data_IF_172265215784
#
_entry.id   IF_172265215784
#
_cell.length_a   1.000
_cell.length_b   1.000
_cell.length_c   1.000
_cell.angle_alpha   90.00
_cell.angle_beta   90.00
_cell.angle_gamma   90.00
#
_symmetry.space_group_name_H-M   'P 1'
#
loop_
_entity.id
_entity.type
_entity.pdbx_description
1 polymer ?
#
# COMPACT_ATOMS: atom_id res chain seq x y z
N UNK A 1 2.13 4.95 7.44
CA UNK A 1 3.58 3.90 7.76
C UNK A 1 4.11 4.45 8.98
N UNK A 2 5.17 3.75 9.53
CA UNK A 2 6.12 3.82 10.37
C UNK A 2 7.56 3.92 9.91
N UNK A 3 8.38 4.76 9.82
CA UNK A 3 9.75 5.08 8.90
C UNK A 3 10.37 4.80 10.49
N UNK A 4 10.95 3.91 10.58
CA UNK A 4 12.40 4.18 11.46
C UNK A 4 13.45 4.41 11.02
N UNK A 5 14.42 5.41 11.93
CA UNK A 5 15.53 6.12 11.29
C UNK A 5 16.38 5.95 12.51
N UNK A 6 17.86 5.34 12.37
CA UNK A 6 18.78 5.19 13.13
C UNK A 6 19.22 6.79 13.34
N UNK A 7 20.09 6.97 14.51
CA UNK A 7 20.10 8.30 14.83
C UNK A 7 21.70 8.45 15.03
N UNK A 8 22.65 6.71 15.15
CA UNK A 8 23.37 7.05 14.83
C UNK A 8 24.60 7.27 13.71
N UNK A 9 26.19 8.06 13.63
CA UNK A 9 26.87 8.99 13.20
C UNK A 9 26.80 7.52 12.19
N UNK A 10 27.27 7.39 10.96
CA UNK A 10 27.26 6.52 10.01
C UNK A 10 26.01 5.77 9.51
N UNK A 11 24.89 5.86 10.64
CA UNK A 11 24.13 4.94 10.50
C UNK A 11 22.83 5.82 9.56
N UNK A 12 22.59 6.90 10.11
CA UNK A 12 21.41 7.78 9.03
C UNK A 12 22.35 8.10 7.57
N UNK A 13 23.40 8.25 8.08
CA UNK A 13 23.79 8.30 6.15
C UNK A 13 23.64 7.47 5.39
N UNK A 14 23.81 6.37 5.95
CA UNK A 14 24.08 4.88 5.42
C UNK A 14 22.50 4.93 4.80
N UNK A 15 21.56 4.99 5.46
CA UNK A 15 20.17 4.77 5.84
C UNK A 15 19.20 5.79 4.82
N UNK A 16 20.07 7.00 4.43
CA UNK A 16 19.34 8.35 3.69
C UNK A 16 20.11 8.27 2.53
N UNK A 17 21.10 7.51 2.17
CA UNK A 17 22.17 7.13 0.78
C UNK A 17 21.25 7.37 -0.35
N UNK A 18 21.37 7.13 -1.26
CA UNK A 18 21.34 7.34 -2.73
C UNK A 18 20.55 5.54 -2.82
N UNK A 19 21.79 4.72 -2.44
CA UNK A 19 21.15 3.30 -2.50
C UNK A 19 20.66 2.63 -1.24
N UNK A 20 20.22 3.72 -0.43
CA UNK A 20 19.56 3.19 1.18
C UNK A 20 18.07 3.49 1.16
N UNK A 21 17.70 2.07 2.36
CA UNK A 21 16.57 1.45 2.07
C UNK A 21 15.65 2.48 2.69
N UNK A 22 15.67 3.54 3.69
CA UNK A 22 14.57 4.41 3.96
C UNK A 22 14.29 4.97 2.72
N UNK A 23 15.01 5.73 1.55
CA UNK A 23 14.54 6.25 1.02
C UNK A 23 13.67 5.68 0.38
N UNK A 24 13.82 4.28 -0.52
CA UNK A 24 13.09 3.47 -1.24
C UNK A 24 11.56 2.89 -0.53
N UNK A 25 12.01 2.95 0.89
CA UNK A 25 10.22 2.44 1.88
C UNK A 25 9.52 3.28 2.15
N UNK A 26 10.09 4.66 1.70
CA UNK A 26 9.11 6.06 1.59
C UNK A 26 8.51 6.70 0.35
N UNK A 27 9.28 6.15 -0.68
CA UNK A 27 8.80 6.17 -2.06
C UNK A 27 7.49 5.07 -2.39
N UNK A 28 8.34 3.85 -1.86
CA UNK A 28 6.88 2.49 -2.01
C UNK A 28 5.63 2.85 -0.95
N UNK A 29 5.90 3.14 -0.16
CA UNK A 29 4.74 3.88 0.96
C UNK A 29 3.91 4.44 0.19
N UNK A 30 4.56 5.95 -0.29
CA UNK A 30 3.79 7.18 -1.10
C UNK A 30 3.20 6.93 -2.41
N UNK A 31 4.07 6.22 -3.31
CA UNK A 31 3.19 5.38 -4.49
C UNK A 31 2.18 4.40 -4.14
N UNK A 32 2.00 3.64 -2.99
CA UNK A 32 0.99 2.62 -2.85
C UNK A 32 -0.05 3.39 -1.75
N UNK A 33 -0.01 4.92 -1.80
CA UNK A 33 -1.12 5.71 -1.24
C UNK A 33 -1.23 6.10 -0.21
N UNK A 34 -0.20 5.57 0.81
CA UNK A 34 -0.18 5.67 2.10
C UNK A 34 0.37 6.92 2.29
N UNK A 35 -0.75 7.72 2.76
CA UNK A 35 -0.70 9.46 3.04
C UNK A 35 0.27 9.95 4.44
N UNK A 36 -0.23 8.64 5.29
CA UNK A 36 0.37 8.95 6.68
C UNK A 36 1.25 8.08 7.19
N UNK A 37 2.41 9.07 7.57
CA UNK A 37 3.74 8.75 7.45
C UNK A 37 4.42 8.99 9.38
N UNK A 38 4.70 8.58 9.93
CA UNK A 38 5.16 8.78 11.49
C UNK A 38 6.57 8.71 11.01
N UNK A 39 7.43 9.57 11.40
CA UNK A 39 9.11 9.12 11.53
C UNK A 39 9.45 8.74 12.93
N UNK A 40 10.27 7.44 13.37
CA UNK A 40 10.80 7.14 14.70
C UNK A 40 12.25 7.67 14.60
N UNK A 41 12.67 8.28 14.97
CA UNK A 41 14.23 8.51 15.45
C UNK A 41 15.20 7.90 16.00
N UNK A 42 15.47 6.37 16.00
CA UNK A 42 15.32 5.69 16.90
C UNK A 42 16.97 5.24 17.14
N UNK A 43 17.70 4.74 18.20
CA UNK A 43 18.88 4.33 18.64
C UNK A 43 19.27 6.11 19.32
N UNK A 44 18.28 6.81 19.86
CA UNK A 44 18.49 8.20 20.42
C UNK A 44 19.99 8.42 21.61
N UNK A 45 20.07 7.00 22.23
CA UNK A 45 20.59 6.69 23.39
C UNK A 45 22.22 6.48 22.69
N UNK A 46 22.79 6.09 21.44
CA UNK A 46 23.85 6.12 21.02
C UNK A 46 24.50 7.66 20.40
N UNK A 47 23.75 8.27 20.97
CA UNK A 47 24.00 9.76 20.36
C UNK A 47 23.57 10.64 21.25
N UNK A 48 23.75 9.88 22.56
CA UNK A 48 23.37 11.01 23.84
C UNK A 48 22.55 11.40 23.74
N UNK A 49 21.17 11.27 23.39
CA UNK A 49 20.07 12.25 23.63
C UNK A 49 20.32 13.63 23.06
N UNK A 50 21.42 13.68 21.83
CA UNK A 50 21.95 15.55 21.35
C UNK A 50 20.82 15.69 20.52
N UNK A 51 20.43 17.12 21.37
CA UNK A 51 18.98 17.79 20.28
C UNK A 51 19.37 18.23 19.33
N UNK A 52 21.35 18.16 18.73
CA UNK A 52 21.60 18.99 17.65
C UNK A 52 21.29 17.71 16.55
N UNK A 53 21.92 16.54 17.04
CA UNK A 53 21.82 15.60 16.05
C UNK A 53 20.21 15.12 15.54
N UNK A 54 19.28 15.31 16.57
CA UNK A 54 17.60 15.55 16.64
C UNK A 54 17.57 15.92 15.16
N UNK A 55 17.48 17.46 15.76
CA UNK A 55 17.14 18.65 14.87
C UNK A 55 17.99 18.24 13.09
N UNK A 56 18.67 18.23 13.16
CA UNK A 56 19.85 17.45 11.60
C UNK A 56 19.00 16.84 11.01
N UNK A 57 18.83 15.58 11.91
CA UNK A 57 17.93 14.08 11.65
C UNK A 57 16.88 14.52 10.49
N UNK A 58 15.82 15.59 11.49
CA UNK A 58 14.59 15.92 11.18
C UNK A 58 14.70 17.27 10.16
N UNK A 59 15.68 18.11 9.80
CA UNK A 59 16.04 19.03 8.73
C UNK A 59 15.93 18.11 7.39
N UNK A 60 17.25 16.98 7.36
CA UNK A 60 17.07 15.87 6.03
C UNK A 60 16.59 15.54 5.68
N UNK A 61 15.38 15.02 6.65
CA UNK A 61 14.44 13.75 6.44
C UNK A 61 13.22 14.61 6.12
N UNK A 62 12.88 15.64 6.54
CA UNK A 62 12.00 16.08 5.96
C UNK A 62 11.98 16.90 4.55
N UNK A 63 13.57 17.43 4.56
CA UNK A 63 13.94 17.71 2.77
C UNK A 63 13.35 16.14 1.99
N UNK A 64 13.54 14.92 2.50
CA UNK A 64 13.94 14.28 1.76
C UNK A 64 12.45 13.58 1.85
N UNK A 65 11.28 13.23 2.65
CA UNK A 65 10.10 13.35 2.73
C UNK A 65 9.15 13.77 1.59
N UNK A 66 10.03 15.28 1.37
CA UNK A 66 8.87 16.55 0.80
C UNK A 66 9.40 16.19 -0.55
N UNK A 67 10.74 15.49 -1.31
CA UNK A 67 10.69 15.36 -2.59
C UNK A 67 9.94 14.34 -3.00
N UNK A 68 9.85 13.11 -1.98
CA UNK A 68 8.84 11.94 -2.03
C UNK A 68 8.05 12.35 -2.63
N UNK A 69 6.91 13.42 -1.52
CA UNK A 69 5.66 13.35 -1.80
C UNK A 69 5.12 14.22 -0.93
N UNK A 70 5.38 13.77 0.95
CA UNK A 70 4.89 14.15 1.83
C UNK A 70 5.06 15.41 2.44
N UNK A 71 3.64 15.99 3.00
CA UNK A 71 4.13 17.37 3.56
C UNK A 71 4.63 17.12 4.76
N UNK A 72 5.83 17.36 5.42
CA UNK A 72 6.26 17.17 6.29
C UNK A 72 5.68 17.97 8.00
N UNK A 73 5.44 18.95 7.43
CA UNK A 73 4.10 19.46 8.39
C UNK A 73 3.31 18.80 9.28
N UNK A 74 3.01 17.76 8.50
CA UNK A 74 1.85 16.19 8.61
C UNK A 74 2.09 15.18 9.15
N UNK A 75 3.91 15.46 9.54
CA UNK A 75 4.64 13.86 10.13
C UNK A 75 5.07 13.89 11.30
N UNK A 76 4.28 13.65 12.24
CA UNK A 76 5.39 13.76 13.27
C UNK A 76 6.65 12.98 13.67
N UNK A 77 7.40 13.57 14.38
CA UNK A 77 9.33 13.00 14.64
C UNK A 77 8.94 12.93 16.16
N UNK A 78 9.57 11.60 16.49
CA UNK A 78 9.70 10.98 17.42
C UNK A 78 10.81 10.24 17.83
N UNK A 79 11.83 11.17 18.30
CA UNK A 79 12.88 10.70 19.46
C UNK A 79 12.92 9.11 20.10
N UNK A 80 13.08 8.08 19.93
CA UNK A 80 13.19 7.01 20.88
C UNK A 80 14.30 5.81 20.59
N UNK A 81 14.37 5.34 21.96
CA UNK A 81 15.43 4.01 21.88
C UNK A 81 14.15 2.93 22.00
N UNK A 82 13.88 2.03 20.86
CA UNK A 82 13.34 0.91 21.16
C UNK A 82 13.90 -0.03 21.35
N UNK A 83 15.10 -0.15 22.50
CA UNK A 83 16.56 -0.81 23.27
C UNK A 83 15.76 -0.53 24.91
N UNK A 84 15.83 0.70 24.78
CA UNK A 84 15.45 1.41 26.48
C UNK A 84 14.01 1.56 26.86
N UNK A 85 13.05 1.84 25.98
CA UNK A 85 11.68 1.83 25.95
C UNK A 85 11.38 3.29 25.71
N UNK A 86 12.39 4.40 25.66
CA UNK A 86 12.10 5.54 25.32
C UNK A 86 11.25 6.32 25.19
N UNK A 87 10.47 7.23 24.93
CA UNK A 87 8.74 7.52 24.05
C UNK A 87 8.53 6.85 23.55
N UNK A 88 8.90 5.49 23.30
CA UNK A 88 7.91 4.40 23.30
C UNK A 88 6.26 4.39 23.36
N UNK A 89 6.13 3.76 24.86
CA UNK A 89 4.62 4.51 25.60
C UNK A 89 4.48 5.47 26.58
N UNK A 90 5.86 5.81 27.29
CA UNK A 90 5.98 6.67 28.47
C UNK A 90 7.24 7.94 28.04
N UNK A 91 7.00 9.00 28.09
CA UNK A 91 7.95 10.17 27.77
C UNK A 91 9.22 9.92 28.34
N UNK A 92 10.35 10.16 27.89
CA UNK A 92 11.83 9.59 28.54
C UNK A 92 11.91 11.01 29.80
N UNK A 93 12.90 10.80 30.08
CA UNK A 93 13.62 12.05 30.92
C UNK A 93 14.95 12.36 30.43
N UNK A 94 15.21 11.25 29.38
CA UNK A 94 16.98 11.71 28.85
C UNK A 94 17.16 12.64 27.91
N UNK A 95 15.90 13.09 27.40
CA UNK A 95 15.57 14.15 26.27
C UNK A 95 15.13 15.40 27.14
N UNK A 96 15.17 16.27 28.05
CA UNK A 96 14.13 17.22 28.88
C UNK A 96 14.23 18.47 27.58
N UNK A 97 15.32 18.54 26.47
CA UNK A 97 14.66 19.54 25.63
C UNK A 97 13.48 18.99 24.49
N UNK A 98 13.02 17.78 24.78
CA UNK A 98 12.06 17.25 23.72
C UNK A 98 10.29 17.57 24.46
N UNK A 99 10.17 18.52 24.05
CA UNK A 99 9.10 19.24 24.03
C UNK A 99 7.48 18.06 23.43
N UNK A 100 7.61 17.31 22.85
CA UNK A 100 6.67 16.58 21.74
C UNK A 100 6.86 16.32 20.36
N UNK A 101 6.52 15.76 19.82
CA UNK A 101 6.15 15.82 18.94
C UNK A 101 4.82 17.07 17.86
N UNK A 102 4.35 17.63 17.05
CA UNK A 102 3.69 18.37 16.51
C UNK A 102 3.00 17.93 14.81
N UNK A 103 2.17 17.52 14.56
CA UNK A 103 1.52 17.83 13.07
C UNK A 103 0.53 18.29 12.44
N UNK A 104 0.33 18.50 11.43
CA UNK A 104 -0.72 19.21 10.64
C UNK A 104 -1.49 18.52 10.18
N UNK A 105 -3.12 18.22 10.76
CA UNK A 105 -4.11 17.15 10.30
C UNK A 105 -5.14 18.55 9.42
N UNK A 106 -5.90 17.69 8.40
CA UNK A 106 -7.23 18.02 8.45
C UNK A 106 -7.98 18.66 9.58
N UNK A 107 -8.11 17.97 10.32
CA UNK A 107 -8.71 17.96 11.49
C UNK A 107 -8.40 19.30 12.78
N UNK A 108 -6.98 19.80 11.94
CA UNK A 108 -6.34 20.87 13.18
C UNK A 108 -4.86 20.42 13.39
N UNK A 109 -4.11 20.81 14.84
CA UNK A 109 -2.64 20.32 14.90
C UNK A 109 -2.84 19.67 15.84
N UNK A 110 -2.43 18.48 16.23
CA UNK A 110 -2.24 17.32 16.99
C UNK A 110 -0.65 17.70 17.31
N UNK A 111 -0.56 17.25 19.03
CA UNK A 111 0.67 16.82 19.57
C UNK A 111 0.70 15.83 20.35
N UNK A 112 1.89 15.22 21.13
CA UNK A 112 1.99 14.32 21.72
C UNK A 112 3.63 14.34 22.25
N UNK A 113 4.05 13.28 22.91
CA UNK A 113 5.39 13.16 22.85
C UNK A 113 5.68 11.89 23.11
N UNK A 114 4.80 10.45 23.00
CA UNK A 114 5.43 8.95 22.46
C UNK A 114 4.81 8.68 21.08
N UNK A 115 5.51 7.82 20.63
CA UNK A 115 5.46 6.92 19.55
C UNK A 115 3.76 6.25 19.30
N UNK A 116 3.09 5.59 20.45
CA UNK A 116 1.53 5.38 20.77
C UNK A 116 1.01 6.47 20.66
N UNK A 117 1.17 7.55 21.38
CA UNK A 117 0.50 8.90 20.79
C UNK A 117 0.64 9.19 19.71
N UNK A 118 1.69 9.25 19.15
CA UNK A 118 1.81 9.42 16.81
C UNK A 118 0.80 8.31 16.55
N UNK A 119 1.07 7.41 16.95
CA UNK A 119 0.04 5.93 16.19
C UNK A 119 -1.28 6.50 16.57
N UNK A 120 -1.77 6.71 17.83
CA UNK A 120 -3.13 7.02 17.92
C UNK A 120 -3.82 8.16 17.29
N UNK A 121 -3.18 9.51 17.59
CA UNK A 121 -3.32 10.18 16.73
C UNK A 121 -3.61 9.96 14.82
N UNK A 122 -3.52 8.86 14.27
CA UNK A 122 -3.54 8.76 13.14
C UNK A 122 -5.70 8.40 12.73
N UNK A 123 -5.98 9.45 12.11
CA UNK A 123 -7.31 9.21 11.78
C UNK A 123 -7.55 7.81 11.11
N UNK A 124 -8.39 7.17 11.32
CA UNK A 124 -9.07 6.19 10.74
C UNK A 124 -9.56 6.59 9.26
N UNK A 125 -8.62 5.41 8.50
CA UNK A 125 -9.34 5.58 6.84
C UNK A 125 -10.92 5.34 6.78
N UNK A 126 -11.53 6.80 6.18
CA UNK A 126 -12.95 5.96 5.82
C UNK A 126 -13.01 4.02 5.08
N UNK A 127 -13.94 3.16 5.69
CA UNK A 127 -14.08 1.89 5.23
C UNK A 127 -15.22 2.54 3.93
N UNK A 128 -14.24 1.94 2.57
CA UNK A 128 -14.91 2.06 1.30
C UNK A 128 -16.49 0.93 0.97
N UNK A 129 -17.18 1.17 2.20
CA UNK A 129 -18.49 0.29 2.24
C UNK A 129 -19.57 0.92 0.87
N UNK A 130 -19.79 2.21 0.98
CA UNK A 130 -20.38 2.58 -0.42
C UNK A 130 -20.15 1.90 -1.60
N UNK A 131 -18.91 1.67 -2.08
CA UNK A 131 -18.08 1.45 -3.05
C UNK A 131 -18.91 -0.01 -3.85
N UNK A 132 -18.96 -0.55 -5.03
CA UNK A 132 -18.50 -1.64 -5.25
C UNK A 132 -18.50 -2.64 -5.14
N UNK A 133 -18.44 -3.69 -5.01
CA UNK A 133 -17.47 -4.89 -3.82
C UNK A 133 -16.61 -5.60 -5.00
N UNK A 134 -15.81 -5.16 -4.34
CA UNK A 134 -14.20 -5.91 -4.78
C UNK A 134 -13.22 -7.21 -3.91
N UNK A 135 -13.60 -8.19 -3.76
CA UNK A 135 -12.75 -8.92 -2.91
C UNK A 135 -11.90 -9.93 -3.88
N UNK A 136 -10.49 -9.69 -3.89
CA UNK A 136 -9.46 -10.46 -4.37
C UNK A 136 -9.27 -11.76 -3.15
N UNK A 137 -9.01 -12.95 -4.30
CA UNK A 137 -9.26 -13.90 -3.84
C UNK A 137 -7.47 -14.68 -3.16
N UNK A 138 -7.32 -14.53 -1.67
CA UNK A 138 -6.31 -15.19 -1.50
C UNK A 138 -5.91 -16.74 -2.22
N UNK A 139 -7.11 -17.40 -1.57
CA UNK A 139 -6.88 -18.93 -1.61
C UNK A 139 -8.71 -19.60 -2.05
N UNK A 140 -8.64 -20.73 -1.92
CA UNK A 140 -9.64 -21.30 -2.72
C UNK A 140 -9.80 -23.07 -2.02
N UNK A 141 -10.56 -23.49 -0.85
CA UNK A 141 -10.75 -24.19 -0.71
C UNK A 141 -11.98 -25.32 -1.28
N UNK A 142 -11.68 -26.45 -1.29
CA UNK A 142 -13.23 -27.42 -1.26
C UNK A 142 -13.45 -28.15 0.53
N UNK A 143 -14.43 -27.88 0.80
CA UNK A 143 -14.78 -28.40 2.24
C UNK A 143 -15.79 -29.61 1.84
N UNK A 144 -15.43 -30.88 2.56
CA UNK A 144 -16.30 -32.20 2.47
C UNK A 144 -17.70 -31.52 3.49
N UNK A 145 -18.86 -31.70 2.50
CA UNK A 145 -20.32 -31.21 2.89
C UNK A 145 -20.72 -29.93 2.64
N UNK A 146 -19.98 -28.64 2.34
CA UNK A 146 -20.13 -27.29 2.50
C UNK A 146 -20.03 -27.20 0.78
N UNK A 147 -19.07 -27.70 -0.19
CA UNK A 147 -18.40 -27.07 -1.34
C UNK A 147 -17.22 -26.31 -1.54
N UNK A 148 -17.18 -25.69 -2.35
CA UNK A 148 -16.31 -23.86 -2.62
C UNK A 148 -16.42 -22.97 -2.30
N UNK A 149 -15.09 -22.64 -1.16
CA UNK A 149 -14.91 -21.71 -0.07
C UNK A 149 -13.47 -20.59 -0.93
N UNK A 150 -14.02 -19.66 -1.19
CA UNK A 150 -13.06 -18.61 -0.97
C UNK A 150 -12.47 -18.13 -0.42
N UNK A 151 -11.37 -17.32 -0.05
CA UNK A 151 -11.14 -16.61 1.22
C UNK A 151 -10.24 -15.67 0.34
N UNK A 152 -10.58 -14.66 1.16
CA UNK A 152 -9.81 -13.02 0.68
C UNK A 152 -10.29 -12.36 1.75
N UNK A 153 -9.85 -10.66 0.67
CA UNK A 153 -9.96 -10.12 1.95
C UNK A 153 -10.80 -8.90 1.32
N UNK A 154 -11.58 -8.25 1.94
CA UNK A 154 -12.86 -7.37 1.60
C UNK A 154 -12.11 -6.04 0.45
N UNK A 155 -11.86 -5.64 0.00
CA UNK A 155 -10.99 -4.30 -0.05
C UNK A 155 -12.21 -3.19 -0.20
N UNK A 156 -13.64 -3.27 -1.32
CA UNK A 156 -14.30 -2.63 -1.06
C UNK A 156 -15.83 -3.05 -1.48
N UNK A 157 -16.63 -2.52 -0.92
CA UNK A 157 -18.18 -2.55 -0.55
C UNK A 157 -18.34 -3.61 0.14
N UNK A 158 -19.59 -4.23 0.25
CA UNK A 158 -20.04 -5.32 1.06
C UNK A 158 -20.17 -6.27 0.72
N UNK A 159 -19.85 -7.84 0.90
CA UNK A 159 -20.35 -9.09 1.20
C UNK A 159 -21.54 -9.53 2.34
N UNK A 160 -22.94 -10.02 1.27
CA UNK A 160 -24.06 -10.39 2.03
C UNK A 160 -23.97 -12.34 1.63
N UNK A 161 -24.50 -12.91 2.66
CA UNK A 161 -25.28 -14.19 1.69
C UNK A 161 -26.44 -13.55 0.91
N UNK A 162 -27.29 -14.39 0.10
CA UNK A 162 -27.77 -14.75 -0.83
C UNK A 162 -27.49 -13.50 -1.73
N UNK A 163 -26.35 -13.14 -2.03
CA UNK A 163 -25.47 -11.65 -2.79
C UNK A 163 -25.52 -12.78 -3.96
N UNK A 164 -25.38 -12.70 -5.29
CA UNK A 164 -24.91 -13.23 -6.75
C UNK A 164 -23.98 -12.47 -7.51
N UNK A 165 -23.00 -12.98 -6.93
CA UNK A 165 -21.34 -12.44 -6.94
C UNK A 165 -20.56 -12.78 -8.50
N UNK A 166 -19.80 -12.22 -9.14
CA UNK A 166 -18.97 -12.49 -10.45
C UNK A 166 -17.66 -12.53 -10.28
N UNK A 167 -16.74 -13.69 -10.46
CA UNK A 167 -15.64 -13.49 -10.54
C UNK A 167 -14.91 -13.45 -12.11
N UNK A 168 -14.14 -11.90 -11.64
CA UNK A 168 -12.44 -11.84 -13.01
C UNK A 168 -11.66 -12.40 -12.59
N UNK A 169 -11.11 -12.87 -14.01
CA UNK A 169 -11.36 -12.86 -14.87
C UNK A 169 -12.24 -13.64 -15.77
N UNK A 170 -12.52 -15.19 -14.82
CA UNK A 170 -12.98 -16.49 -15.18
C UNK A 170 -14.71 -16.22 -15.64
N UNK A 171 -15.42 -15.17 -15.32
CA UNK A 171 -16.94 -14.70 -15.78
C UNK A 171 -17.43 -15.65 -15.33
N UNK A 172 -17.36 -16.14 -14.25
CA UNK A 172 -18.17 -17.17 -13.19
C UNK A 172 -19.16 -16.60 -12.14
N UNK A 173 -19.86 -16.63 -12.38
CA UNK A 173 -21.13 -15.91 -11.85
C UNK A 173 -22.23 -16.87 -10.64
N UNK A 174 -22.43 -16.53 -9.41
CA UNK A 174 -22.98 -17.49 -8.23
C UNK A 174 -23.58 -17.00 -7.24
N UNK A 175 -24.57 -17.73 -6.59
CA UNK A 175 -24.82 -16.97 -5.44
C UNK A 175 -23.87 -17.60 -3.81
N UNK A 176 -24.03 -16.21 -2.89
CA UNK A 176 -23.46 -16.38 -1.48
C UNK A 176 -23.82 -17.14 -0.88
N UNK A 177 -23.56 -18.59 -0.53
CA UNK A 177 -24.78 -18.87 0.88
C UNK A 177 -24.30 -18.85 2.27
N UNK A 178 -22.79 -18.16 2.46
CA UNK A 178 -22.39 -18.39 3.76
C UNK A 178 -21.41 -17.45 3.67
N UNK A 179 -21.19 -16.34 5.01
CA UNK A 179 -19.77 -15.05 5.30
C UNK A 179 -19.10 -15.87 6.57
N UNK A 180 -18.26 -15.95 6.31
CA UNK A 180 -17.38 -16.60 7.97
C UNK A 180 -16.47 -16.07 8.23
N UNK A 181 -16.27 -15.29 8.88
CA UNK A 181 -14.55 -14.65 9.68
C UNK A 181 -14.20 -15.73 10.80
N UNK A 182 -13.29 -16.06 11.60
CA UNK A 182 -13.13 -16.78 12.36
C UNK A 182 -13.69 -17.95 13.01
N UNK A 183 -14.12 -18.58 11.84
CA UNK A 183 -15.47 -19.83 12.42
C UNK A 183 -16.81 -19.22 12.78
N UNK A 184 -17.29 -18.10 12.64
CA UNK A 184 -17.94 -17.47 12.73
C UNK A 184 -18.66 -16.93 12.07
N UNK A 185 -20.43 -17.17 11.87
CA UNK A 185 -20.79 -16.69 10.38
C UNK A 185 -21.11 -15.25 10.54
N UNK A 186 -21.70 -14.74 9.48
CA UNK A 186 -21.07 -13.31 9.73
C UNK A 186 -22.57 -12.81 8.68
N UNK A 187 -23.22 -12.16 9.37
CA UNK A 187 -24.73 -11.19 8.48
C UNK A 187 -24.00 -10.49 6.99
N UNK A 188 -23.07 -9.57 7.56
CA UNK A 188 -22.44 -9.12 6.28
C UNK A 188 -20.89 -9.66 6.35
N UNK A 189 -20.18 -9.01 5.76
CA UNK A 189 -18.72 -9.03 5.82
C UNK A 189 -18.42 -7.12 5.32
N UNK A 190 -17.31 -6.47 5.72
CA UNK A 190 -17.08 -4.72 5.53
C UNK A 190 -15.38 -4.86 4.96
N UNK A 191 -15.39 -4.01 4.51
CA UNK A 191 -14.09 -3.38 4.17
C UNK A 191 -12.70 -4.05 5.11
N UNK A 192 -11.48 -4.46 4.86
CA UNK A 192 -10.84 -4.75 5.79
C UNK A 192 -10.93 -6.10 6.53
N UNK A 193 -12.19 -6.94 6.44
CA UNK A 193 -12.38 -8.11 6.81
C UNK A 193 -11.39 -9.14 6.05
N UNK A 194 -11.18 -10.21 6.63
CA UNK A 194 -10.70 -11.62 5.48
C UNK A 194 -11.26 -12.50 6.14
N UNK A 195 -12.64 -12.98 4.90
CA UNK A 195 -13.73 -13.85 5.20
C UNK A 195 -13.49 -14.92 3.94
N UNK A 196 -13.92 -16.53 4.34
CA UNK A 196 -14.25 -16.96 3.92
C UNK A 196 -16.04 -16.93 3.37
N UNK A 197 -15.85 -17.16 2.27
CA UNK A 197 -17.74 -17.55 1.48
C UNK A 197 -18.11 -18.43 1.10
N UNK A 198 -19.00 -19.13 1.45
CA UNK A 198 -19.66 -20.59 0.54
C UNK A 198 -20.57 -19.98 -0.79
N UNK A 199 -19.34 -20.91 -2.21
CA UNK A 199 -20.57 -20.39 -3.24
C UNK A 199 -21.21 -21.82 -3.75
N UNK A 200 -22.30 -21.81 -4.38
CA UNK A 200 -22.73 -23.16 -5.40
C UNK A 200 -22.00 -23.18 -6.58
N UNK A 201 -22.46 -24.31 -7.21
CA UNK A 201 -22.19 -24.59 -8.71
C UNK A 201 -20.80 -24.12 -9.35
N UNK A 202 -20.18 -23.63 -8.73
CA UNK A 202 -18.28 -23.54 -8.73
C UNK A 202 -17.53 -24.50 -8.19
N UNK A 203 -16.83 -25.10 -9.28
CA UNK A 203 -15.12 -25.61 -8.80
C UNK A 203 -13.93 -24.92 -8.03
N UNK A 204 -13.77 -25.41 -7.40
CA UNK A 204 -12.19 -24.95 -7.12
C UNK A 204 -11.15 -25.19 -8.14
N UNK A 205 -11.18 -25.26 -9.54
CA UNK A 205 -10.92 -25.59 -10.66
C UNK A 205 -11.09 -24.08 -11.14
N UNK A 206 -12.07 -23.33 -11.32
CA UNK A 206 -13.49 -22.47 -12.04
C UNK A 206 -12.48 -21.31 -11.46
N UNK A 207 -11.76 -20.95 -10.40
CA UNK A 207 -11.74 -19.56 -9.88
C UNK A 207 -10.38 -20.11 -8.64
N UNK A 208 -9.56 -18.76 -8.99
CA UNK A 208 -8.38 -19.13 -8.05
C UNK A 208 -7.84 -17.79 -7.17
N UNK A 209 -6.87 -18.16 -6.70
CA UNK A 209 -5.88 -16.80 -6.19
C UNK A 209 -5.71 -15.90 -7.04
N UNK A 210 -5.86 -14.40 -6.88
CA UNK A 210 -5.87 -13.48 -7.85
C UNK A 210 -6.92 -13.13 -8.45
N UNK A 211 -7.22 -14.13 -8.70
CA UNK A 211 -9.36 -14.12 -8.94
C UNK A 211 -9.91 -12.65 -7.98
N UNK A 212 -10.79 -11.87 -8.44
CA UNK A 212 -11.20 -11.32 -7.56
C UNK A 212 -13.13 -11.06 -8.00
N UNK A 213 -13.62 -11.60 -6.47
CA UNK A 213 -14.97 -11.74 -6.24
C UNK A 213 -15.62 -10.11 -6.59
N UNK A 214 -16.98 -9.45 -7.11
CA UNK A 214 -17.53 -8.34 -7.08
C UNK A 214 -19.31 -9.03 -7.37
N UNK A 215 -19.84 -7.81 -7.12
CA UNK A 215 -21.29 -8.09 -6.97
C UNK A 215 -21.73 -8.14 -8.48
N UNK A 216 -22.22 -8.99 -8.96
CA UNK A 216 -22.88 -9.15 -9.70
C UNK A 216 -23.94 -7.97 -10.74
N UNK A 217 -24.58 -7.37 -9.78
CA UNK A 217 -25.69 -6.57 -9.96
C UNK A 217 -25.17 -4.98 -10.08
N UNK A 218 -23.41 -4.41 -9.08
CA UNK A 218 -23.24 -3.50 -9.19
C UNK A 218 -21.67 -3.29 -9.88
N UNK A 219 -21.41 -3.11 -10.96
CA UNK A 219 -19.86 -2.72 -11.33
C UNK A 219 -19.86 -4.23 -11.17
N UNK A 220 -20.00 -5.19 -11.95
CA UNK A 220 -19.15 -6.43 -11.42
C UNK A 220 -17.62 -6.36 -12.27
N UNK A 221 -16.91 -7.00 -11.47
CA UNK A 221 -15.36 -6.94 -12.33
C UNK A 221 -14.95 -7.94 -13.19
N UNK A 222 -14.38 -7.21 -14.31
CA UNK A 222 -14.07 -7.50 -15.34
C UNK A 222 -12.20 -7.95 -15.53
N UNK A 223 -11.62 -8.96 -16.89
CA UNK A 223 -10.76 -8.96 -17.03
C UNK A 223 -10.04 -8.03 -17.98
N UNK A 224 -8.75 -7.37 -17.90
CA UNK A 224 -7.90 -6.39 -18.21
C UNK A 224 -7.63 -6.87 -19.81
N UNK A 225 -7.82 -6.59 -21.04
CA UNK A 225 -6.92 -6.82 -21.83
C UNK A 225 -5.71 -6.01 -21.97
N UNK A 226 -5.60 -4.89 -21.63
CA UNK A 226 -4.62 -4.19 -21.58
C UNK A 226 -5.10 -2.88 -20.47
N UNK A 227 -3.56 -2.33 -19.82
CA UNK A 227 -4.74 -1.48 -19.08
C UNK A 227 -3.00 -0.32 -18.72
N UNK A 228 -3.25 1.08 -18.55
CA UNK A 228 -2.73 1.96 -18.46
C UNK A 228 -1.94 2.04 -17.21
N UNK A 229 -0.54 2.71 -16.80
CA UNK A 229 -0.30 2.45 -15.43
C UNK A 229 1.18 3.39 -15.38
N UNK A 230 1.18 4.29 -14.10
CA UNK A 230 2.12 5.13 -14.08
C UNK A 230 2.69 4.45 -13.50
N UNK A 231 4.34 4.59 -14.03
CA UNK A 231 5.72 3.28 -13.57
C UNK A 231 6.24 4.67 -12.77
N UNK A 232 6.68 4.07 -11.81
CA UNK A 232 7.97 4.84 -11.15
C UNK A 232 9.53 3.75 -11.41
N UNK A 233 10.64 4.24 -12.22
CA UNK A 233 11.30 3.21 -12.07
C UNK A 233 12.49 3.11 -10.89
N UNK A 234 12.26 2.13 -9.87
CA UNK A 234 13.41 1.99 -8.94
C UNK A 234 14.70 2.16 -9.34
N UNK A 235 15.67 1.47 -8.16
CA UNK A 235 16.81 1.18 -8.85
C UNK A 235 17.04 -0.13 -9.39
N UNK A 236 17.23 0.01 -10.64
CA UNK A 236 17.71 -0.99 -12.22
C UNK A 236 19.01 -1.01 -12.73
N UNK A 237 19.26 -1.83 -12.63
CA UNK A 237 20.91 -1.65 -13.30
C UNK A 237 20.94 -1.29 -14.71
N UNK A 238 19.75 -1.63 -15.67
CA UNK A 238 19.59 -1.05 -17.30
C UNK A 238 18.49 -0.37 -17.22
N UNK A 239 18.64 -0.29 -18.22
CA UNK A 239 17.16 0.73 -19.23
C UNK A 239 16.33 -0.39 -19.85
N UNK A 240 14.85 -0.22 -19.13
CA UNK A 240 13.62 -0.89 -20.01
C UNK A 240 12.78 -0.22 -21.17
N UNK A 241 12.45 -0.89 -22.14
CA UNK A 241 12.50 -0.52 -23.08
C UNK A 241 11.11 -1.39 -23.66
N UNK A 242 10.36 -0.58 -24.48
CA UNK A 242 9.15 -1.68 -24.85
C UNK A 242 9.29 -3.12 -25.09
N UNK A 243 8.41 -3.87 -24.63
CA UNK A 243 8.68 -5.82 -24.96
C UNK A 243 9.30 -6.18 -23.63
N UNK A 244 9.74 -5.39 -22.88
CA UNK A 244 9.67 -5.87 -21.35
C UNK A 244 9.05 -6.21 -20.74
N UNK A 245 8.85 -7.67 -20.37
CA UNK A 245 7.83 -8.66 -19.75
C UNK A 245 8.45 -8.53 -17.73
N UNK A 246 7.85 -8.36 -16.86
CA UNK A 246 8.16 -8.61 -15.53
C UNK A 246 6.93 -9.13 -15.08
N UNK A 247 7.32 -9.66 -13.91
CA UNK A 247 6.30 -10.33 -13.47
C UNK A 247 5.65 -9.03 -12.50
N UNK A 248 4.35 -8.75 -12.76
CA UNK A 248 3.47 -7.86 -11.62
C UNK A 248 3.22 -8.80 -10.62
N UNK A 249 2.88 -7.99 -9.08
CA UNK A 249 2.07 -8.45 -8.29
C UNK A 249 1.04 -7.25 -8.03
N UNK A 250 -0.30 -6.96 -8.37
CA UNK A 250 -1.20 -6.69 -7.93
C UNK A 250 -2.41 -7.36 -7.12
N UNK A 251 -2.75 -6.18 -6.06
CA UNK A 251 -3.40 -7.40 -4.98
C UNK A 251 -2.89 -8.47 -4.99
N UNK A 252 -3.68 -10.01 -5.11
CA UNK A 252 -3.18 -11.39 -4.68
C UNK A 252 -2.94 -11.99 -6.13
N UNK A 253 -3.09 -10.96 -7.27
CA UNK A 253 -2.81 -11.70 -8.92
C UNK A 253 -0.91 -11.18 -8.72
N UNK A 254 -0.49 -12.45 -9.36
CA UNK A 254 1.37 -12.61 -9.71
C UNK A 254 1.12 -13.28 -11.20
N UNK A 255 1.45 -12.29 -11.95
CA UNK A 255 1.43 -12.20 -13.28
C UNK A 255 2.40 -11.44 -14.23
N UNK A 256 3.45 -12.15 -15.22
CA UNK A 256 4.10 -11.49 -16.31
C UNK A 256 2.99 -10.37 -16.96
N UNK A 257 3.53 -9.23 -16.89
CA UNK A 257 2.78 -8.13 -18.04
C UNK A 257 3.94 -7.64 -18.78
N UNK A 258 3.51 -7.69 -20.26
CA UNK A 258 4.53 -6.93 -21.27
C UNK A 258 4.48 -5.74 -21.26
N UNK A 259 5.62 -4.67 -21.04
CA UNK A 259 5.37 -3.19 -21.54
C UNK A 259 5.12 -3.06 -22.75
N UNK A 260 4.09 -2.99 -23.48
CA UNK A 260 3.64 -2.81 -24.88
C UNK A 260 3.72 -1.71 -25.33
N UNK A 261 3.98 -0.48 -24.74
CA UNK A 261 4.03 0.90 -25.41
C UNK A 261 4.58 1.66 -24.02
N UNK A 262 5.92 2.45 -24.19
CA UNK A 262 6.51 3.51 -23.07
C UNK A 262 5.45 4.68 -23.76
N UNK A 263 4.40 5.04 -23.00
CA UNK A 263 3.71 6.07 -23.94
C UNK A 263 4.23 7.62 -23.85
N UNK A 264 4.28 7.68 -22.65
CA UNK A 264 4.66 9.22 -21.67
C UNK A 264 6.03 9.17 -20.80
N UNK A 265 7.12 9.96 -21.06
CA UNK A 265 8.13 10.21 -19.62
C UNK A 265 7.32 11.35 -18.61
N UNK A 266 7.23 11.34 -17.69
CA UNK A 266 6.22 12.02 -16.47
C UNK A 266 7.60 12.54 -15.62
N UNK A 267 7.32 13.82 -15.44
CA UNK A 267 7.71 14.58 -14.05
C UNK A 267 6.94 13.48 -12.67
N UNK A 268 7.60 12.42 -12.02
CA UNK A 268 7.18 11.50 -10.98
C UNK A 268 6.49 12.99 -9.85
N UNK A 269 6.46 13.85 -10.07
CA UNK A 269 6.26 14.81 -8.51
C UNK A 269 4.41 15.54 -9.26
N UNK A 270 4.74 15.99 -10.50
CA UNK A 270 3.94 16.59 -11.23
C UNK A 270 3.30 16.35 -12.22
N UNK A 271 2.81 14.78 -12.30
CA UNK A 271 2.40 14.31 -13.50
C UNK A 271 3.22 14.63 -14.48
N UNK A 272 3.23 15.79 -15.14
CA UNK A 272 3.27 16.63 -16.05
C UNK A 272 4.52 15.82 -17.41
N UNK A 273 4.16 15.51 -18.66
CA UNK A 273 4.94 15.02 -19.72
C UNK A 273 5.96 15.52 -19.63
N UNK A 274 6.89 15.00 -20.02
CA UNK A 274 8.28 15.62 -20.48
C UNK A 274 9.01 15.29 -21.57
N UNK A 275 8.42 13.89 -22.12
CA UNK A 275 8.94 13.38 -23.29
C UNK A 275 8.06 12.52 -23.83
N UNK A 276 7.09 12.58 -24.95
CA UNK A 276 6.22 11.58 -25.39
C UNK A 276 7.04 10.43 -26.35
N UNK A 277 6.33 9.07 -26.33
CA UNK A 277 7.12 7.69 -26.80
C UNK A 277 8.19 7.44 -26.79
N UNK A 278 9.01 7.62 -25.38
CA UNK A 278 10.69 7.69 -24.75
C UNK A 278 11.03 6.19 -25.48
N UNK A 279 12.09 5.94 -25.92
CA UNK A 279 12.38 4.83 -26.42
C UNK A 279 12.84 3.52 -25.43
N UNK A 280 13.07 4.14 -24.02
CA UNK A 280 13.32 3.64 -22.68
C UNK A 280 12.96 4.29 -21.70
N UNK A 281 13.27 3.92 -20.54
CA UNK A 281 13.26 4.30 -19.34
C UNK A 281 14.55 3.86 -18.59
N UNK A 282 14.74 4.70 -17.24
CA UNK A 282 15.86 4.46 -16.60
C UNK A 282 15.76 4.60 -15.35
N UNK A 283 16.12 4.21 -13.69
CA UNK A 283 16.48 4.44 -12.25
C UNK A 283 15.82 6.03 -12.42
N UNK A 284 15.19 5.99 -11.51
CA UNK A 284 14.35 7.30 -11.38
C UNK A 284 13.44 8.23 -12.35
N UNK A 285 13.06 8.01 -13.49
CA UNK A 285 12.03 7.98 -14.28
C UNK A 285 10.30 7.67 -13.67
N UNK A 286 9.72 8.62 -14.60
CA UNK A 286 8.57 7.95 -14.30
C UNK A 286 7.83 7.85 -15.60
N UNK A 287 6.72 6.84 -15.85
CA UNK A 287 6.48 7.59 -17.36
C UNK A 287 4.98 6.35 -16.75
N UNK A 288 3.83 6.74 -18.08
CA UNK A 288 2.78 5.98 -18.33
C UNK A 288 3.37 5.07 -19.48
N UNK A 289 2.96 3.99 -18.95
CA UNK A 289 3.04 2.54 -19.96
C UNK A 289 1.81 2.03 -20.08
N UNK A 290 1.42 1.20 -21.30
CA UNK A 290 0.84 0.55 -21.62
C UNK A 290 1.02 -0.79 -21.57
N UNK A 291 0.48 -1.47 -20.31
CA UNK A 291 0.76 -2.76 -20.15
C UNK A 291 -0.33 -3.96 -20.95
N UNK A 292 0.19 -5.24 -21.40
CA UNK A 292 -0.84 -6.18 -21.71
C UNK A 292 -0.52 -7.51 -20.56
N UNK A 293 -1.10 -8.01 -20.23
CA UNK A 293 -0.58 -9.33 -19.07
C UNK A 293 -0.60 -10.09 -20.51
N UNK A 294 0.19 -11.30 -19.29
CA UNK A 294 0.19 -12.47 -20.20
C UNK A 294 -0.65 -13.68 -19.82
N UNK A 295 -1.38 -13.96 -19.13
CA UNK A 295 -2.45 -14.39 -18.94
C UNK A 295 -3.68 -13.55 -18.39
N UNK A 296 -5.27 -14.18 -18.05
CA UNK A 296 -6.35 -13.02 -17.92
C UNK A 296 -6.10 -12.45 -16.42
N UNK A 297 -6.23 -11.25 -16.33
CA UNK A 297 -5.93 -10.68 -15.04
C UNK A 297 -6.90 -9.57 -14.90
N UNK A 298 -7.49 -9.39 -13.65
CA UNK A 298 -8.78 -8.38 -13.23
C UNK A 298 -7.36 -7.62 -12.21
N UNK A 299 -7.82 -5.87 -12.81
CA UNK A 299 -6.99 -4.96 -12.55
C UNK A 299 -7.89 -3.81 -12.63
N UNK A 300 -7.68 -2.42 -12.17
CA UNK A 300 -8.74 -1.71 -11.57
C UNK A 300 -8.04 -0.20 -11.41
N UNK A 301 -8.59 0.57 -12.19
CA UNK A 301 -7.83 1.85 -11.54
C UNK A 301 -7.51 2.58 -10.42
N UNK A 302 -6.61 2.49 -10.00
CA UNK A 302 -6.04 2.91 -8.71
C UNK A 302 -7.26 4.35 -7.77
N UNK A 303 -7.94 5.04 -9.10
CA UNK A 303 -8.42 6.72 -8.43
C UNK A 303 -10.13 5.63 -7.92
N UNK A 304 -10.77 4.53 -8.48
CA UNK A 304 -11.95 4.03 -8.50
C UNK A 304 -12.17 2.98 -7.44
N UNK A 305 -10.67 1.74 -7.62
CA UNK A 305 -10.63 0.75 -6.62
C UNK A 305 -8.97 0.55 -6.01
N UNK A 306 -8.32 1.09 -5.21
CA UNK A 306 -7.28 1.79 -4.55
C UNK A 306 -6.45 -0.07 -4.16
#
# INVERSE_FOLDING_TARGET
>A
AILIIASGTGEFEAGISKDGQTREHALLAFTLGVKNLIVAINKMDTCKWSEDRYKEIIKETSNFIKKVGYNPKAVPFVPISGFNGDNMISGSTNCPWYKGWEREVKSGKLSGKTLLEAIDSIEPPKRPTEKPLRLPLQDVYKIGGIGTVPVGRIETGIIKPGMVVTFAPANVTTEVKSVEMHHEQLTEGVPGDNVGFNVKNVSVKDIRRGNVAGDSKNDPPLGAASFQAQVIVLNHPGQIGAGYAPVLDCHTAHIACKFAELLEKIDRRTGKSVENNPKFVKSGDAAIVKMVPSKPMCVEAFTEYP
#
